data_IF_512198299829
#
_entry.id   IF_512198299829
#
_cell.length_a   1.000
_cell.length_b   1.000
_cell.length_c   1.000
_cell.angle_alpha   90.00
_cell.angle_beta   90.00
_cell.angle_gamma   90.00
#
_symmetry.space_group_name_H-M   'P 1'
#
loop_
_entity.id
_entity.type
_entity.pdbx_description
1 polymer ?
#
# COMPACT_ATOMS: atom_id res chain seq x y z
N UNK A 1 11.52 13.85 -16.08
CA UNK A 1 11.45 13.65 -14.68
C UNK A 1 10.43 14.11 -14.01
N UNK A 2 9.79 13.48 -12.75
CA UNK A 2 8.34 13.77 -12.41
C UNK A 2 8.51 13.25 -11.07
N UNK A 3 7.85 14.29 -10.55
CA UNK A 3 8.02 14.31 -8.74
C UNK A 3 6.94 13.14 -8.19
N UNK A 4 7.05 12.76 -7.22
CA UNK A 4 6.15 11.86 -6.37
C UNK A 4 4.86 12.33 -6.61
N UNK A 5 4.24 13.34 -6.14
CA UNK A 5 2.64 14.12 -6.02
C UNK A 5 2.43 14.11 -7.41
N UNK A 6 3.49 13.91 -8.32
CA UNK A 6 2.62 13.67 -10.31
C UNK A 6 2.15 12.20 -10.20
N UNK A 7 3.46 11.29 -9.49
CA UNK A 7 2.63 9.83 -10.42
C UNK A 7 1.78 9.62 -9.44
N UNK A 8 1.65 10.49 -7.83
CA UNK A 8 0.67 9.34 -7.23
C UNK A 8 -1.39 10.10 -8.03
N UNK A 9 -0.76 10.97 -8.39
CA UNK A 9 -2.19 11.80 -8.68
C UNK A 9 -2.74 11.03 -10.34
N UNK A 10 -1.40 10.70 -11.41
CA UNK A 10 -1.65 9.95 -12.37
C UNK A 10 -2.18 8.31 -12.19
N UNK A 11 -1.84 7.92 -11.03
CA UNK A 11 -2.14 6.41 -10.97
C UNK A 11 -3.67 6.65 -9.98
N UNK A 12 -3.66 7.26 -9.61
CA UNK A 12 -5.56 7.74 -8.78
C UNK A 12 -6.16 8.15 -10.06
N UNK A 13 -5.81 8.83 -10.87
CA UNK A 13 -6.56 8.85 -11.80
C UNK A 13 -6.74 7.52 -12.88
N UNK A 14 -5.49 6.90 -13.46
CA UNK A 14 -5.49 5.47 -14.07
C UNK A 14 -6.73 4.26 -13.19
N UNK A 15 -6.63 4.50 -11.52
CA UNK A 15 -7.26 3.44 -10.94
C UNK A 15 -9.01 4.10 -11.51
N UNK A 16 -9.57 5.22 -11.43
CA UNK A 16 -10.60 5.87 -11.64
C UNK A 16 -10.85 4.97 -13.13
N UNK A 17 -10.14 4.78 -14.32
CA UNK A 17 -10.62 4.79 -15.57
C UNK A 17 -10.25 2.87 -15.51
N UNK A 18 -11.99 2.78 -16.16
CA UNK A 18 -11.93 1.31 -16.64
C UNK A 18 -10.85 -0.03 -17.56
N UNK A 19 -10.23 1.65 -18.35
CA UNK A 19 -8.91 1.24 -19.79
C UNK A 19 -8.20 0.51 -18.76
N UNK A 20 -7.58 1.00 -17.41
CA UNK A 20 -6.49 0.62 -16.73
C UNK A 20 -6.42 -0.53 -15.45
N UNK A 21 -7.63 -1.06 -15.64
CA UNK A 21 -7.64 -2.30 -14.41
C UNK A 21 -6.58 -3.25 -14.73
N UNK A 22 -6.74 -3.60 -16.20
CA UNK A 22 -6.12 -5.08 -16.27
C UNK A 22 -4.22 -4.81 -16.22
N UNK A 23 -4.24 -3.44 -16.52
CA UNK A 23 -3.02 -2.86 -15.57
C UNK A 23 -2.45 -2.89 -14.10
N UNK A 24 -3.35 -2.41 -13.67
CA UNK A 24 -3.45 -2.40 -12.47
C UNK A 24 -3.64 -4.10 -11.41
N UNK A 25 -4.39 -4.83 -12.49
CA UNK A 25 -4.39 -6.10 -11.61
C UNK A 25 -3.14 -7.01 -11.90
N UNK A 26 -2.13 -6.07 -13.30
CA UNK A 26 -0.93 -6.77 -13.48
C UNK A 26 0.14 -6.41 -12.36
N UNK A 27 -0.07 -5.39 -11.46
CA UNK A 27 0.93 -4.90 -10.70
C UNK A 27 1.13 -5.73 -9.58
N UNK A 28 2.00 -6.11 -9.58
CA UNK A 28 3.13 -7.03 -7.82
C UNK A 28 2.31 -6.77 -7.16
N UNK A 29 2.15 -7.60 -6.09
CA UNK A 29 1.43 -7.24 -4.97
C UNK A 29 2.45 -8.14 -3.60
N UNK A 30 2.64 -7.05 -2.72
CA UNK A 30 3.48 -7.15 -1.41
C UNK A 30 3.23 -8.45 -0.63
N UNK A 31 4.67 -9.55 -0.99
CA UNK A 31 4.88 -10.42 -0.05
C UNK A 31 4.39 -11.72 -0.91
N UNK A 32 3.57 -11.57 -2.01
CA UNK A 32 2.68 -12.65 -2.84
C UNK A 32 3.33 -12.40 -4.59
N UNK A 33 3.62 -11.51 -5.20
CA UNK A 33 3.72 -11.73 -6.26
C UNK A 33 4.82 -11.07 -7.03
N UNK A 34 5.87 -11.20 -7.89
CA UNK A 34 6.26 -10.45 -9.17
C UNK A 34 7.70 -10.32 -7.78
N UNK A 35 8.00 -8.61 -8.56
CA UNK A 35 8.95 -8.57 -7.74
C UNK A 35 8.66 -7.82 -6.33
N UNK A 36 7.76 -7.58 -5.36
CA UNK A 36 7.64 -7.79 -4.58
C UNK A 36 6.94 -9.02 -3.32
N UNK A 37 7.35 -9.90 -4.02
CA UNK A 37 7.49 -11.28 -3.37
C UNK A 37 7.71 -11.69 -1.96
N UNK A 38 9.11 -11.39 -2.10
CA UNK A 38 9.80 -10.87 -0.47
C UNK A 38 10.06 -9.79 0.13
N UNK A 39 9.00 -8.50 -0.64
CA UNK A 39 9.13 -7.40 0.23
C UNK A 39 7.63 -7.53 1.26
N UNK A 40 8.21 -6.94 2.62
CA UNK A 40 6.62 -6.95 3.53
C UNK A 40 6.74 -7.81 4.20
N UNK A 41 7.41 -9.11 3.93
CA UNK A 41 7.97 -10.50 5.08
C UNK A 41 7.80 -9.96 6.35
N UNK A 42 9.12 -9.53 5.99
CA UNK A 42 9.58 -8.98 7.28
C UNK A 42 9.47 -8.27 7.87
N UNK A 43 9.40 -6.81 7.22
CA UNK A 43 9.47 -5.71 7.35
C UNK A 43 8.37 -5.14 7.63
N UNK A 44 7.39 -5.60 7.15
CA UNK A 44 5.74 -4.93 7.57
C UNK A 44 4.85 -6.25 7.30
N UNK A 45 4.59 -7.13 7.92
CA UNK A 45 4.02 -8.70 7.46
C UNK A 45 2.29 -8.24 7.63
N UNK A 46 2.14 -6.86 8.27
CA UNK A 46 0.68 -6.38 7.94
C UNK A 46 -0.02 -5.94 7.11
N UNK A 47 1.00 -5.44 5.99
CA UNK A 47 0.69 -5.12 4.59
C UNK A 47 0.92 -6.09 3.80
N UNK A 48 1.45 -7.69 3.40
CA UNK A 48 1.34 -8.67 2.70
C UNK A 48 -0.15 -8.51 2.14
N UNK A 49 0.05 -8.96 0.70
CA UNK A 49 -1.29 -8.59 0.23
C UNK A 49 -2.40 -7.41 -0.09
N UNK A 50 -1.83 -6.61 0.52
CA UNK A 50 -2.38 -5.25 0.99
C UNK A 50 -1.90 -3.91 0.23
N UNK A 51 -0.57 -3.92 -0.40
CA UNK A 51 0.20 -3.41 -1.19
C UNK A 51 0.34 -3.68 -2.72
N UNK A 52 -0.11 -2.75 -3.85
CA UNK A 52 0.21 -3.55 -4.97
C UNK A 52 0.92 -2.53 -5.84
N UNK A 53 1.99 -2.45 -6.26
CA UNK A 53 2.72 -1.29 -6.51
C UNK A 53 4.10 -2.20 -7.56
N UNK A 54 4.57 -1.31 -8.58
CA UNK A 54 5.61 -1.00 -8.99
C UNK A 54 7.39 -1.10 -8.43
N UNK A 55 8.11 -1.42 -8.77
CA UNK A 55 9.63 -0.66 -7.95
C UNK A 55 10.46 -0.38 -8.84
N UNK A 56 10.65 0.69 -8.53
CA UNK A 56 12.04 1.47 -9.21
C UNK A 56 13.52 1.30 -8.98
N UNK A 57 14.23 1.27 -9.13
CA UNK A 57 15.77 1.35 -8.65
C UNK A 57 16.82 1.18 -9.87
N UNK A 58 17.50 2.58 -9.60
CA UNK A 58 18.80 2.81 -10.39
C UNK A 58 19.28 3.29 -9.15
N UNK A 59 20.69 3.64 -9.19
CA UNK A 59 22.02 4.20 -8.57
C UNK A 59 21.91 5.71 -7.75
N UNK A 60 21.88 4.37 -6.46
CA UNK A 60 21.21 6.02 -5.44
C UNK A 60 19.35 6.38 -5.19
N UNK A 61 19.18 5.57 -6.21
CA UNK A 61 17.59 5.38 -6.22
C UNK A 61 16.48 4.29 -6.16
N UNK A 62 15.91 4.65 -4.70
CA UNK A 62 15.21 3.62 -4.39
C UNK A 62 13.17 4.10 -4.74
N UNK A 63 12.46 3.29 -5.32
CA UNK A 63 11.39 3.99 -5.77
C UNK A 63 10.12 3.05 -5.17
N UNK A 64 8.84 3.00 -5.11
CA UNK A 64 7.82 2.22 -4.99
C UNK A 64 6.58 3.26 -5.40
N UNK A 65 5.24 2.62 -6.03
CA UNK A 65 4.61 3.18 -6.64
C UNK A 65 3.36 2.66 -6.59
N UNK A 66 2.37 2.78 -6.18
CA UNK A 66 1.11 1.85 -6.61
C UNK A 66 0.45 2.30 -5.42
N UNK A 67 -0.32 1.08 -4.82
CA UNK A 67 -1.42 1.38 -4.22
C UNK A 67 -1.19 0.66 -3.09
N UNK A 68 -2.25 0.89 -2.00
CA UNK A 68 -2.32 0.65 -0.74
C UNK A 68 -4.02 0.38 -0.25
N UNK A 69 -4.44 -0.91 0.11
CA UNK A 69 -5.44 -1.30 0.60
C UNK A 69 -5.54 -0.26 2.54
N UNK A 70 -6.09 0.01 2.98
CA UNK A 70 -6.28 0.60 4.29
C UNK A 70 -7.67 0.45 4.54
N UNK A 71 -8.08 -0.55 5.48
CA UNK A 71 -9.03 -0.62 5.47
C UNK A 71 -10.68 -0.49 4.68
N UNK A 72 -11.34 0.36 4.43
CA UNK A 72 -12.44 0.35 3.19
C UNK A 72 -12.00 1.58 2.13
N UNK A 73 -10.60 2.04 2.06
CA UNK A 73 -10.39 3.04 1.21
C UNK A 73 -8.96 2.67 0.77
N UNK A 74 -8.71 2.55 -0.58
CA UNK A 74 -7.99 2.43 -1.17
C UNK A 74 -7.05 3.57 -1.98
N UNK A 75 -5.75 3.96 -1.26
CA UNK A 75 -4.55 4.91 -2.11
C UNK A 75 -3.92 4.89 -2.90
N UNK A 76 -3.80 5.45 -3.76
CA UNK A 76 -2.76 6.15 -4.50
C UNK A 76 -1.29 6.58 -3.25
N UNK A 77 -0.16 5.65 -4.25
CA UNK A 77 1.05 6.36 -3.69
C UNK A 77 1.83 6.18 -4.27
N UNK A 78 3.03 7.02 -4.18
CA UNK A 78 4.73 6.93 -4.67
C UNK A 78 5.56 7.64 -4.00
N UNK A 79 6.29 7.12 -3.58
CA UNK A 79 7.62 7.00 -2.63
C UNK A 79 9.17 6.98 -3.80
N UNK A 80 9.44 7.74 -3.63
CA UNK A 80 10.70 8.04 -4.34
C UNK A 80 12.05 8.41 -3.21
N UNK A 81 12.86 7.89 -2.97
CA UNK A 81 14.30 8.28 -2.36
C UNK A 81 15.51 8.46 -3.23
N UNK A 82 16.14 9.79 -3.19
CA UNK A 82 17.11 9.61 -3.80
C UNK A 82 18.08 10.35 -3.47
N UNK A 83 19.58 10.50 -3.59
CA UNK A 83 20.88 11.06 -3.57
C UNK A 83 21.15 9.66 -2.10
N UNK A 84 20.64 8.32 -2.19
CA UNK A 84 21.19 7.20 -1.65
C UNK A 84 22.74 6.42 -2.43
N UNK A 85 23.77 6.36 -1.19
CA UNK A 85 24.77 5.98 -1.24
C UNK A 85 24.68 4.62 -2.07
N UNK A 86 25.44 4.14 -3.03
CA UNK A 86 24.99 3.74 -4.42
C UNK A 86 25.59 1.76 -3.34
N UNK A 87 25.22 1.59 -2.36
CA UNK A 87 25.67 0.21 -1.76
C UNK A 87 23.96 -0.45 -1.22
N UNK A 88 24.37 -2.09 -1.34
CA UNK A 88 23.02 -2.77 -1.06
C UNK A 88 22.64 -2.95 0.24
N UNK A 89 23.36 -2.21 1.47
CA UNK A 89 22.72 -1.87 2.53
C UNK A 89 22.01 -0.90 2.82
N UNK A 90 22.75 0.33 2.41
CA UNK A 90 21.94 1.63 2.19
C UNK A 90 20.53 1.34 1.03
N UNK A 91 20.26 0.71 0.65
CA UNK A 91 19.05 0.70 -0.61
C UNK A 91 18.52 -0.15 0.05
N UNK A 92 18.73 -1.13 0.68
CA UNK A 92 18.17 -2.29 1.68
C UNK A 92 17.51 -1.58 2.35
N UNK A 93 18.28 -0.64 3.38
CA UNK A 93 17.71 0.04 4.37
C UNK A 93 16.73 1.15 3.91
N UNK A 94 16.73 1.74 2.73
CA UNK A 94 15.60 2.47 1.95
C UNK A 94 14.12 1.94 2.03
N UNK A 95 14.31 0.47 1.20
CA UNK A 95 13.52 -0.16 0.91
C UNK A 95 12.52 -0.97 2.00
N UNK A 96 13.34 -1.08 3.24
CA UNK A 96 12.08 -1.63 4.57
C UNK A 96 11.92 -0.26 5.69
N UNK A 97 12.37 0.58 4.70
CA UNK A 97 11.91 2.04 5.74
C UNK A 97 10.54 2.42 4.90
N UNK A 98 10.56 2.31 3.02
CA UNK A 98 9.41 2.33 2.70
C UNK A 98 8.32 1.29 2.80
N UNK A 99 8.84 0.12 3.12
CA UNK A 99 7.77 -1.34 3.50
C UNK A 99 6.87 -0.76 4.93
N UNK A 100 7.98 0.12 5.87
CA UNK A 100 7.52 -0.08 7.48
C UNK A 100 6.61 1.45 7.08
N UNK A 101 7.30 2.27 6.58
CA UNK A 101 5.83 3.20 5.87
C UNK A 101 4.56 2.42 5.80
N UNK A 102 4.68 1.82 4.80
CA UNK A 102 3.40 1.37 4.30
C UNK A 102 2.63 0.75 4.95
N UNK A 103 3.31 -0.03 5.97
CA UNK A 103 2.42 -0.82 6.90
C UNK A 103 2.01 -0.28 8.25
N UNK A 104 2.21 1.01 8.32
CA UNK A 104 1.34 1.95 8.81
C UNK A 104 0.21 2.41 8.21
N UNK A 105 -0.08 2.49 7.05
CA UNK A 105 -1.41 2.61 6.29
C UNK A 105 -2.19 1.17 5.71
N UNK A 106 -1.40 0.19 5.63
CA UNK A 106 -2.35 -0.74 5.21
C UNK A 106 -2.85 -1.43 6.42
N UNK A 107 -4.06 -1.69 6.06
CA UNK A 107 -5.17 -2.35 6.81
C UNK A 107 -6.18 -2.92 6.13
N UNK A 108 -6.58 -4.33 6.53
CA UNK A 108 -7.23 -5.58 5.66
C UNK A 108 -8.80 -4.69 6.05
N UNK A 109 -9.57 -4.81 4.40
CA UNK A 109 -11.12 -4.70 4.82
C UNK A 109 -11.53 -5.21 5.94
N UNK A 110 -12.34 -4.20 7.08
CA UNK A 110 -13.10 -4.95 8.06
C UNK A 110 -14.17 -5.43 7.63
N UNK A 111 -14.66 -7.11 7.54
CA UNK A 111 -16.15 -7.58 7.41
C UNK A 111 -16.60 -7.48 8.84
N UNK A 112 -17.75 -6.47 8.81
CA UNK A 112 -18.40 -5.55 9.98
C UNK A 112 -19.20 -7.22 10.52
N UNK A 113 -18.80 -8.36 11.33
CA UNK A 113 -20.03 -9.52 11.55
C UNK A 113 -21.28 -8.60 12.34
N UNK A 114 -22.15 -9.58 12.70
CA UNK A 114 -23.29 -9.21 14.03
C UNK A 114 -22.21 -9.52 15.42
N UNK A 115 -21.29 -9.78 15.90
CA UNK A 115 -20.51 -10.13 16.78
C UNK A 115 -19.81 -8.68 16.83
N UNK A 116 -19.54 -7.66 15.91
CA UNK A 116 -18.63 -7.03 15.41
C UNK A 116 -19.66 -5.35 16.30
N UNK A 117 -20.57 -5.40 15.55
CA UNK A 117 -21.74 -4.68 15.70
C UNK A 117 -21.95 -4.45 17.32
N UNK A 118 -21.72 -3.44 17.85
CA UNK A 118 -22.07 -2.59 19.38
C UNK A 118 -23.53 -2.92 19.48
N UNK A 119 -24.14 -3.61 20.09
CA UNK A 119 -25.66 -4.00 20.63
C UNK A 119 -26.35 -2.70 20.57
N UNK A 120 -27.00 -2.31 19.78
CA UNK A 120 -28.07 -1.12 19.48
C UNK A 120 -28.64 -1.09 21.19
N UNK A 121 -29.24 0.19 21.64
CA UNK A 121 -29.67 0.11 23.07
C UNK A 121 -31.10 -0.03 23.18
N UNK A 122 -31.19 -0.85 23.75
CA UNK A 122 -32.88 -1.93 23.55
C UNK A 122 -33.94 -0.78 23.52
N UNK A 123 -34.95 -0.78 22.55
CA UNK A 123 -36.28 -0.27 22.73
C UNK A 123 -36.75 0.05 24.21
N UNK A 124 -36.82 -1.16 24.72
CA UNK A 124 -37.26 -1.16 26.08
C UNK A 124 -36.23 -0.68 27.40
N UNK A 125 -35.57 -0.12 26.91
CA UNK A 125 -34.87 0.49 28.17
C UNK A 125 -35.14 2.30 27.95
N UNK A 126 -36.16 2.17 27.43
CA UNK A 126 -36.34 3.71 26.99
C UNK A 126 -37.91 4.41 27.36
N UNK A 127 -38.29 2.74 28.00
CA UNK A 127 -39.95 2.68 28.16
C UNK A 127 -40.24 3.07 29.71
N UNK A 128 -39.07 3.26 30.33
CA UNK A 128 -39.54 3.63 31.88
C UNK A 128 -39.49 5.04 31.59
#
# INVERSE_FOLDING_TARGET
RTSAATLARVLATMYSNPKFQGAIQGLPVGGVSGTLIHRFVKTAPQAVGLVQAKTGSINGVVSLAGFVDSGDRKYAFAIITDRLRHTYKIESAARATIDKLLGKIAAPMQIVTATDVAPSPSPEASAN
#
